data_IF_882514759750
#
_entry.id   IF_882514759750
#
_cell.length_a   1.000
_cell.length_b   1.000
_cell.length_c   1.000
_cell.angle_alpha   90.00
_cell.angle_beta   90.00
_cell.angle_gamma   90.00
#
_symmetry.space_group_name_H-M   'P 1'
#
loop_
_entity.id
_entity.type
_entity.pdbx_description
1 polymer ?
#
# COMPACT_ATOMS: atom_id res chain seq x y z
N UNK A 1 1.13 5.16 9.67
CA UNK A 1 0.45 6.13 9.06
C UNK A 1 -0.99 6.91 10.00
N UNK A 2 -1.70 6.02 10.55
CA UNK A 2 -2.94 6.83 10.95
C UNK A 2 -2.55 7.87 12.57
N UNK A 3 -1.80 7.56 12.81
CA UNK A 3 -1.04 8.33 13.84
C UNK A 3 -0.54 9.39 13.39
N UNK A 4 0.09 9.98 12.49
CA UNK A 4 0.55 10.63 11.58
C UNK A 4 -0.44 11.95 11.01
N UNK A 5 -1.75 11.19 11.02
CA UNK A 5 -2.93 11.70 10.50
C UNK A 5 -3.56 12.61 11.65
N UNK A 6 -3.75 11.70 12.70
CA UNK A 6 -3.83 11.66 14.21
C UNK A 6 -4.00 13.36 14.62
N UNK A 7 -5.24 14.14 14.74
CA UNK A 7 -5.09 15.89 14.98
C UNK A 7 -6.19 15.91 15.59
N UNK A 8 -6.34 16.77 16.17
CA UNK A 8 -8.03 17.97 16.20
C UNK A 8 -8.29 18.11 15.03
N UNK A 9 -9.83 17.81 14.86
CA UNK A 9 -10.40 18.13 13.91
C UNK A 9 -10.63 17.28 12.39
N UNK A 10 -9.93 15.93 12.70
CA UNK A 10 -9.02 14.92 11.92
C UNK A 10 -10.14 13.54 12.42
N UNK A 11 -11.06 13.47 11.25
CA UNK A 11 -12.08 12.18 11.33
C UNK A 11 -10.87 10.89 10.72
N UNK A 12 -10.90 9.50 11.54
CA UNK A 12 -10.03 8.86 10.84
C UNK A 12 -10.64 7.63 10.91
N UNK A 13 -11.20 6.96 9.30
CA UNK A 13 -11.61 5.32 9.67
C UNK A 13 -10.76 4.16 9.05
N UNK A 14 -10.41 3.75 10.06
CA UNK A 14 -9.04 2.58 9.86
C UNK A 14 -10.04 1.48 9.27
N UNK A 15 -9.37 0.67 8.24
CA UNK A 15 -10.34 -0.45 7.92
C UNK A 15 -9.30 -1.42 7.43
N UNK A 16 -8.98 -2.60 8.04
CA UNK A 16 -8.40 -3.99 7.82
C UNK A 16 -9.30 -4.78 8.31
N UNK A 17 -8.47 -5.88 8.45
CA UNK A 17 -8.45 -7.45 8.72
C UNK A 17 -7.88 -6.99 10.32
N UNK A 18 -8.40 -7.64 11.01
CA UNK A 18 -8.05 -7.80 12.75
C UNK A 18 -8.73 -6.56 13.77
N UNK A 19 -10.38 -6.46 14.06
CA UNK A 19 -10.77 -5.95 15.17
C UNK A 19 -9.94 -5.26 16.31
N UNK A 20 -9.50 -5.99 16.78
CA UNK A 20 -8.62 -5.55 18.02
C UNK A 20 -7.09 -5.05 17.65
N UNK A 21 -6.50 -5.15 16.79
CA UNK A 21 -5.57 -4.23 16.31
C UNK A 21 -5.90 -2.83 16.19
N UNK A 22 -7.27 -2.69 15.08
CA UNK A 22 -7.40 -1.57 14.97
C UNK A 22 -8.06 -0.93 15.60
N UNK A 23 -8.87 -1.34 16.30
CA UNK A 23 -9.28 -0.22 17.85
C UNK A 23 -8.42 0.06 18.76
N UNK A 24 -7.05 -0.71 19.25
CA UNK A 24 -5.77 -0.06 19.93
C UNK A 24 -5.33 1.12 19.05
N UNK A 25 -5.41 1.05 17.54
CA UNK A 25 -5.14 2.18 16.80
C UNK A 25 -5.70 3.22 16.93
N UNK A 26 -7.06 2.87 16.72
CA UNK A 26 -7.97 4.02 16.76
C UNK A 26 -8.10 4.54 18.24
N UNK A 27 -7.87 3.81 19.31
CA UNK A 27 -7.50 4.30 20.99
C UNK A 27 -6.23 5.08 20.74
N UNK A 28 -4.94 5.24 20.00
CA UNK A 28 -4.08 5.50 19.88
C UNK A 28 -4.19 7.25 19.30
N UNK A 29 -5.21 7.22 18.46
CA UNK A 29 -6.02 7.98 17.44
C UNK A 29 -5.79 9.15 17.91
N UNK A 30 -7.49 8.67 18.83
CA UNK A 30 -8.20 9.41 19.63
C UNK A 30 -7.46 10.15 20.81
N UNK A 31 -6.66 9.27 21.66
CA UNK A 31 -5.64 9.79 22.78
C UNK A 31 -4.52 11.54 21.69
N UNK A 32 -4.58 11.24 20.54
CA UNK A 32 -4.27 12.46 19.91
C UNK A 32 -4.99 14.03 19.39
N UNK A 33 -6.35 13.47 19.76
CA UNK A 33 -7.53 14.14 19.46
C UNK A 33 -8.37 14.27 18.75
N UNK A 34 -7.91 13.75 17.59
CA UNK A 34 -8.66 13.07 16.31
C UNK A 34 -10.02 11.78 16.88
N UNK A 35 -11.13 11.98 15.80
CA UNK A 35 -12.12 11.21 16.26
C UNK A 35 -11.34 10.02 15.54
N UNK A 36 -12.08 9.01 15.89
CA UNK A 36 -11.46 7.45 15.18
C UNK A 36 -12.47 6.19 15.37
N UNK A 37 -12.43 6.04 13.86
CA UNK A 37 -13.47 4.61 13.60
C UNK A 37 -12.64 3.48 13.35
N UNK A 38 -12.89 2.00 13.87
CA UNK A 38 -12.22 0.97 13.13
C UNK A 38 -13.26 0.12 12.32
N UNK A 39 -13.31 -0.54 11.63
CA UNK A 39 -14.13 -0.84 10.64
C UNK A 39 -13.35 -2.27 10.18
N UNK A 40 -13.53 -3.18 10.58
CA UNK A 40 -13.14 -4.37 9.83
C UNK A 40 -13.89 -5.06 8.76
N UNK A 41 -12.91 -5.24 7.42
CA UNK A 41 -13.55 -5.92 6.47
C UNK A 41 -11.86 -6.82 5.78
N UNK A 42 -12.00 -7.11 4.75
CA UNK A 42 -11.52 -8.35 3.75
C UNK A 42 -11.28 -7.49 2.79
N UNK A 43 -10.31 -7.54 2.13
CA UNK A 43 -9.41 -7.14 0.86
C UNK A 43 -9.64 -8.04 -0.09
N UNK A 44 -9.46 -9.54 0.61
CA UNK A 44 -9.62 -10.50 -0.48
C UNK A 44 -11.02 -10.68 -0.90
N UNK A 45 -12.15 -10.39 -0.41
CA UNK A 45 -13.67 -10.66 -0.89
C UNK A 45 -14.25 -9.53 -0.78
N UNK A 46 -14.89 -9.42 -2.30
CA UNK A 46 -15.49 -8.71 -3.24
C UNK A 46 -16.93 -8.05 -2.62
N UNK A 47 -17.90 -8.77 -2.09
CA UNK A 47 -18.85 -8.64 -1.34
C UNK A 47 -18.00 -7.81 -0.14
N UNK A 48 -17.03 -7.82 0.90
CA UNK A 48 -16.72 -7.44 2.22
C UNK A 48 -16.69 -6.03 2.01
N UNK A 49 -15.39 -5.69 0.74
CA UNK A 49 -15.17 -4.77 0.62
C UNK A 49 -16.44 -3.73 -0.58
N UNK A 50 -17.62 -4.33 -0.84
CA UNK A 50 -18.34 -3.65 -1.01
C UNK A 50 -20.10 -3.08 0.25
N UNK A 51 -19.41 -4.04 1.39
CA UNK A 51 -20.38 -3.93 2.13
C UNK A 51 -19.54 -2.37 3.26
N UNK A 52 -18.53 -2.73 3.09
CA UNK A 52 -17.03 -1.22 3.65
C UNK A 52 -17.79 -0.09 3.01
N UNK A 53 -17.83 -0.22 1.40
CA UNK A 53 -17.89 1.26 0.94
C UNK A 53 -19.36 1.79 0.97
N UNK A 54 -20.01 0.76 1.18
CA UNK A 54 -21.39 1.27 1.22
C UNK A 54 -22.06 1.55 2.71
N UNK A 55 -21.12 0.90 3.67
CA UNK A 55 -21.42 1.84 5.28
C UNK A 55 -20.64 3.00 5.15
N UNK A 56 -19.91 3.65 4.57
CA UNK A 56 -18.75 4.37 4.31
C UNK A 56 -19.79 5.56 3.55
N UNK A 57 -21.03 5.48 2.43
CA UNK A 57 -21.43 5.87 1.56
C UNK A 57 -22.56 6.67 2.18
N UNK A 58 -22.95 5.82 3.14
CA UNK A 58 -24.23 6.29 4.07
C UNK A 58 -23.87 6.87 5.12
N UNK A 59 -22.65 6.54 5.40
CA UNK A 59 -22.28 7.90 6.69
C UNK A 59 -21.64 8.87 6.31
N UNK A 60 -20.92 9.00 5.39
CA UNK A 60 -20.24 10.32 5.04
C UNK A 60 -20.64 10.93 3.67
N UNK A 61 -20.89 12.04 2.80
CA UNK A 61 -21.03 12.94 2.27
C UNK A 61 -19.75 13.13 1.45
N UNK A 62 -18.29 13.39 2.05
CA UNK A 62 -17.13 13.09 1.62
C UNK A 62 -16.10 12.49 1.99
N UNK A 63 -15.14 12.03 1.33
CA UNK A 63 -13.75 11.88 1.69
C UNK A 63 -12.66 12.53 1.56
N UNK A 64 -11.62 13.16 2.23
CA UNK A 64 -10.63 14.20 1.83
C UNK A 64 -9.35 13.38 1.25
N UNK A 65 -9.30 12.14 2.43
CA UNK A 65 -8.25 11.79 1.81
C UNK A 65 -8.27 9.83 1.88
N UNK A 66 -7.90 9.65 0.93
CA UNK A 66 -8.21 7.89 0.93
C UNK A 66 -6.78 7.07 0.69
N UNK A 67 -6.25 6.57 1.79
CA UNK A 67 -4.90 6.25 1.72
C UNK A 67 -4.64 4.34 1.98
N UNK A 68 -4.38 3.83 0.67
CA UNK A 68 -4.09 2.40 0.38
C UNK A 68 -2.49 2.21 1.20
N UNK A 69 -2.60 1.24 2.45
CA UNK A 69 -1.18 0.63 3.31
C UNK A 69 -1.08 -0.70 3.40
N UNK A 70 -2.36 -1.20 2.91
CA UNK A 70 -2.76 -2.61 2.67
C UNK A 70 -1.80 -3.65 1.93
N UNK A 71 -1.66 -4.31 2.03
CA UNK A 71 -0.99 -5.31 1.31
C UNK A 71 -0.11 -6.53 1.73
N UNK A 72 -0.33 -7.49 1.16
CA UNK A 72 0.81 -9.08 1.39
C UNK A 72 1.91 -9.37 0.34
N UNK A 73 2.77 -9.76 1.12
CA UNK A 73 4.13 -10.07 0.23
C UNK A 73 4.01 -11.46 -0.57
N UNK A 74 5.60 -11.92 -1.58
CA UNK A 74 5.48 -12.93 -1.60
C UNK A 74 6.91 -13.59 -0.49
N UNK A 75 7.18 -14.77 -0.93
CA UNK A 75 8.61 -15.36 -1.16
C UNK A 75 8.44 -17.29 -1.24
N UNK A 76 8.59 -17.25 -2.47
CA UNK A 76 8.31 -18.41 -3.57
C UNK A 76 9.31 -17.91 -4.73
N UNK A 77 9.43 -18.72 -5.07
CA UNK A 77 9.90 -19.05 -6.39
C UNK A 77 8.40 -18.97 -7.98
N UNK A 78 8.96 -18.39 -8.91
CA UNK A 78 7.55 -17.93 -9.87
C UNK A 78 6.59 -19.37 -10.44
N UNK A 79 8.09 -20.62 -10.61
CA UNK A 79 7.82 -21.94 -10.98
C UNK A 79 6.80 -22.46 -9.55
N UNK A 80 7.36 -22.15 -8.53
CA UNK A 80 6.66 -22.70 -7.48
C UNK A 80 5.25 -22.48 -7.23
N UNK A 81 5.23 -21.41 -6.48
CA UNK A 81 3.94 -20.50 -6.13
C UNK A 81 2.68 -21.22 -7.55
N UNK A 82 1.61 -21.62 -6.88
CA UNK A 82 0.22 -21.82 -7.58
C UNK A 82 -0.12 -20.67 -7.70
N UNK A 83 -1.10 -20.73 -9.06
CA UNK A 83 -1.74 -19.62 -9.63
C UNK A 83 -2.90 -19.53 -8.55
N UNK A 84 -3.15 -19.59 -7.39
CA UNK A 84 -4.39 -19.27 -6.27
C UNK A 84 -3.59 -18.25 -5.79
N UNK A 85 -2.23 -19.18 -5.30
CA UNK A 85 -1.39 -17.56 -4.48
C UNK A 85 -1.14 -16.70 -5.41
N UNK A 86 -1.10 -16.46 -6.71
CA UNK A 86 -0.68 -15.03 -7.55
C UNK A 86 -1.85 -14.83 -7.34
N UNK A 87 -3.24 -15.19 -7.56
CA UNK A 87 -4.81 -14.51 -7.61
C UNK A 87 -4.84 -13.98 -6.01
N UNK A 88 -4.16 -14.34 -5.05
CA UNK A 88 -4.74 -14.09 -3.81
C UNK A 88 -3.96 -12.39 -3.39
N UNK A 89 -2.85 -12.75 -4.24
CA UNK A 89 -1.97 -11.54 -4.10
C UNK A 89 -2.39 -10.49 -5.22
N UNK A 90 -2.83 -10.59 -5.98
CA UNK A 90 -3.12 -9.68 -6.79
C UNK A 90 -4.89 -9.28 -6.30
N UNK A 91 -5.92 -10.22 -5.33
CA UNK A 91 -6.75 -9.89 -5.12
C UNK A 91 -6.61 -8.96 -4.02
N UNK A 92 -5.74 -9.04 -3.02
CA UNK A 92 -5.64 -8.07 -2.00
C UNK A 92 -4.90 -7.05 -2.43
N UNK A 93 -3.77 -7.00 -2.91
CA UNK A 93 -2.87 -6.28 -3.51
C UNK A 93 -4.02 -5.01 -4.43
N UNK A 94 -4.16 -5.57 -5.39
CA UNK A 94 -4.35 -5.12 -6.37
C UNK A 94 -6.37 -4.48 -6.50
N UNK A 95 -7.17 -5.61 -6.94
CA UNK A 95 -8.18 -5.55 -7.22
C UNK A 95 -9.19 -5.19 -5.75
N UNK A 96 -9.11 -5.42 -4.70
CA UNK A 96 -9.16 -5.07 -3.69
C UNK A 96 -9.10 -3.66 -3.55
N UNK A 97 -8.13 -2.82 -3.98
CA UNK A 97 -7.62 -1.56 -3.69
C UNK A 97 -8.38 -0.84 -4.57
N UNK A 98 -8.27 -1.17 -6.00
CA UNK A 98 -9.46 -0.26 -7.06
C UNK A 98 -10.53 -0.42 -6.56
N UNK A 99 -11.06 -1.45 -6.11
CA UNK A 99 -12.57 -1.72 -5.74
C UNK A 99 -12.80 -0.62 -4.86
N UNK A 100 -12.57 -0.29 -4.01
CA UNK A 100 -12.64 0.41 -2.86
C UNK A 100 -12.37 1.91 -3.20
N UNK A 101 -11.28 2.27 -4.35
CA UNK A 101 -11.06 3.41 -4.40
C UNK A 101 -12.31 3.62 -5.87
N UNK A 102 -13.07 2.67 -6.88
CA UNK A 102 -14.25 3.19 -7.72
C UNK A 102 -15.54 3.65 -6.67
N UNK A 103 -15.36 2.66 -5.74
CA UNK A 103 -16.87 3.24 -5.03
C UNK A 103 -16.70 4.02 -4.19
N UNK A 104 -15.74 4.54 -3.56
CA UNK A 104 -15.39 5.54 -2.80
C UNK A 104 -14.96 6.73 -3.55
N UNK A 105 -15.10 6.57 -5.21
CA UNK A 105 -15.01 8.02 -6.02
C UNK A 105 -15.83 9.00 -5.96
N UNK A 106 -17.10 8.83 -5.71
CA UNK A 106 -18.60 9.71 -6.17
C UNK A 106 -18.20 10.68 -4.79
N UNK A 107 -17.37 10.13 -3.06
CA UNK A 107 -17.25 10.90 -1.97
C UNK A 107 -16.01 12.04 -2.26
N UNK A 108 -15.07 11.17 -3.16
CA UNK A 108 -13.79 11.65 -3.19
C UNK A 108 -13.64 13.20 -4.02
N UNK A 109 -14.72 12.96 -5.08
CA UNK A 109 -15.58 13.88 -5.91
C UNK A 109 -15.95 15.49 -4.51
N UNK A 110 -16.87 14.64 -4.45
CA UNK A 110 -17.57 15.99 -3.24
C UNK A 110 -16.64 16.45 -2.27
N UNK A 111 -15.14 16.06 -2.30
CA UNK A 111 -13.82 16.44 -1.52
C UNK A 111 -13.66 18.60 -1.86
N UNK A 112 -13.44 19.24 -1.71
CA UNK A 112 -12.68 20.64 -2.41
C UNK A 112 -11.40 20.17 -2.78
N UNK A 113 -10.80 19.28 -1.93
CA UNK A 113 -9.11 18.63 -2.31
C UNK A 113 -8.71 17.26 -1.99
N UNK A 114 -9.35 16.42 -2.75
CA UNK A 114 -8.97 14.86 -2.08
C UNK A 114 -7.84 14.80 -2.56
N UNK A 115 -7.38 13.60 -1.49
CA UNK A 115 -6.17 13.43 -2.12
C UNK A 115 -5.72 12.09 -1.92
N UNK A 116 -5.45 11.10 -3.20
CA UNK A 116 -5.18 9.42 -3.13
C UNK A 116 -4.29 9.29 -2.56
N UNK A 117 -3.76 8.39 -1.62
CA UNK A 117 -2.30 7.49 -1.26
C UNK A 117 -2.49 6.41 -2.02
N UNK A 118 -1.38 5.48 -2.51
CA UNK A 118 -1.52 3.77 -2.56
C UNK A 118 0.27 3.40 -2.32
N UNK A 119 0.17 2.85 -1.37
CA UNK A 119 0.91 1.92 -1.07
C UNK A 119 1.83 1.26 -2.49
N UNK A 120 2.48 1.33 -3.45
CA UNK A 120 3.15 0.39 -4.26
C UNK A 120 4.58 -0.34 -3.32
N UNK A 121 5.54 -0.14 -4.29
CA UNK A 121 6.79 -0.72 -3.91
C UNK A 121 8.29 0.02 -4.83
N UNK A 122 9.16 -0.03 -4.23
CA UNK A 122 10.47 -0.34 -5.44
C UNK A 122 10.58 -1.87 -6.43
N UNK A 123 9.77 -2.78 -5.84
CA UNK A 123 9.18 -3.98 -6.74
C UNK A 123 8.38 -3.51 -7.62
N UNK A 124 7.19 -2.32 -7.52
CA UNK A 124 6.56 -2.03 -8.29
C UNK A 124 7.36 -1.18 -9.76
N UNK A 125 8.52 -1.12 -9.77
CA UNK A 125 9.31 -0.67 -10.94
C UNK A 125 10.04 -1.80 -11.21
N UNK A 126 10.18 -2.86 -10.63
CA UNK A 126 11.50 -3.97 -11.34
C UNK A 126 11.15 -5.25 -10.42
N UNK A 127 11.04 -6.25 -11.30
CA UNK A 127 11.09 -7.60 -10.50
C UNK A 127 12.57 -8.12 -10.07
N UNK A 128 11.86 -8.97 -8.68
CA UNK A 128 12.64 -9.11 -7.94
C UNK A 128 12.46 -10.72 -7.20
N UNK A 129 13.05 -11.64 -7.36
CA UNK A 129 13.45 -12.80 -6.74
C UNK A 129 12.32 -13.48 -6.09
N UNK A 130 11.58 -14.41 -6.12
CA UNK A 130 10.83 -15.04 -4.55
C UNK A 130 9.58 -13.71 -4.75
N UNK A 131 9.45 -13.06 -5.10
CA UNK A 131 8.36 -11.39 -5.28
C UNK A 131 7.86 -11.54 -6.88
N UNK A 132 7.34 -12.63 -7.42
CA UNK A 132 6.63 -12.46 -8.73
C UNK A 132 5.09 -11.48 -9.02
N UNK A 133 4.25 -12.44 -8.16
CA UNK A 133 2.94 -11.77 -8.19
C UNK A 133 2.79 -10.64 -7.20
N UNK A 134 3.60 -10.23 -6.22
CA UNK A 134 4.33 -9.20 -5.43
C UNK A 134 4.51 -7.91 -6.50
N UNK A 135 5.58 -8.58 -7.16
CA UNK A 135 5.97 -7.49 -7.94
C UNK A 135 4.94 -6.63 -9.24
N UNK A 136 4.14 -8.13 -9.72
CA UNK A 136 2.78 -7.64 -10.91
C UNK A 136 2.24 -7.15 -9.86
N UNK A 137 1.62 -7.37 -9.01
CA UNK A 137 0.28 -6.55 -8.34
C UNK A 137 1.23 -5.08 -7.92
N UNK A 138 2.10 -4.89 -7.33
CA UNK A 138 2.60 -3.70 -6.99
C UNK A 138 2.93 -2.44 -8.95
N UNK A 139 3.36 -3.19 -9.38
CA UNK A 139 3.00 -2.61 -11.18
C UNK A 139 1.74 -2.38 -11.41
N UNK A 140 0.99 -3.45 -10.96
CA UNK A 140 -0.27 -2.66 -11.93
C UNK A 140 -1.18 -1.91 -11.06
N UNK A 141 -0.87 -1.45 -9.75
CA UNK A 141 -0.88 -0.03 -9.26
C UNK A 141 -1.00 0.94 -9.71
N UNK A 142 0.17 0.73 -10.47
CA UNK A 142 0.96 2.16 -11.22
C UNK A 142 0.01 2.29 -12.46
N UNK A 143 -0.28 1.39 -12.78
CA UNK A 143 -1.06 1.56 -14.93
C UNK A 143 -2.29 2.29 -13.92
N UNK A 144 -3.16 1.57 -12.91
CA UNK A 144 -4.30 1.88 -12.67
C UNK A 144 -4.62 3.53 -11.86
N UNK A 145 -4.10 3.69 -11.07
CA UNK A 145 -3.35 5.52 -10.26
C UNK A 145 -2.97 5.94 -11.29
N UNK A 146 -2.14 5.72 -11.93
CA UNK A 146 -1.21 6.90 -13.02
C UNK A 146 -2.94 7.10 -13.99
N UNK A 147 -3.58 6.12 -14.36
CA UNK A 147 -4.39 6.19 -15.35
C UNK A 147 -5.51 7.48 -14.97
N UNK A 148 -6.11 6.94 -13.54
CA UNK A 148 -6.92 7.83 -12.86
C UNK A 148 -6.76 9.02 -12.69
N UNK A 149 -5.67 9.63 -12.41
CA UNK A 149 -4.72 10.78 -12.19
C UNK A 149 -4.83 11.99 -13.03
N UNK A 150 -4.50 10.90 -14.51
CA UNK A 150 -4.68 11.86 -15.26
C UNK A 150 -6.46 12.11 -15.76
N UNK A 151 -7.27 10.93 -15.83
CA UNK A 151 -8.92 10.61 -16.25
C UNK A 151 -9.59 12.13 -15.06
N UNK A 152 -9.32 12.17 -13.61
CA UNK A 152 -9.42 13.20 -12.83
C UNK A 152 -8.69 14.50 -12.36
N UNK A 153 -7.97 14.98 -13.49
CA UNK A 153 -7.10 16.17 -13.43
C UNK A 153 -7.72 17.19 -13.13
N UNK A 154 -8.72 17.60 -13.56
CA UNK A 154 -10.11 18.39 -13.53
C UNK A 154 -10.59 18.34 -12.03
N UNK A 155 -10.87 17.05 -11.39
CA UNK A 155 -12.11 17.00 -10.31
C UNK A 155 -11.28 17.38 -8.95
N UNK A 156 -10.17 18.38 -8.93
CA UNK A 156 -9.61 18.62 -7.85
C UNK A 156 -8.95 16.83 -7.05
N UNK A 157 -9.17 15.72 -7.69
CA UNK A 157 -8.11 14.91 -6.86
C UNK A 157 -6.79 14.45 -7.19
N UNK A 158 -5.98 14.49 -6.10
CA UNK A 158 -4.51 14.35 -6.38
C UNK A 158 -4.51 13.01 -6.03
N UNK A 159 -3.89 11.80 -6.83
CA UNK A 159 -2.94 11.01 -6.82
C UNK A 159 -1.54 11.00 -6.60
N UNK A 160 -1.11 10.51 -5.36
CA UNK A 160 0.33 10.33 -5.25
C UNK A 160 0.81 8.25 -4.83
N UNK A 161 1.71 8.29 -5.40
CA UNK A 161 2.79 6.35 -5.53
C UNK A 161 3.16 6.63 -4.89
N UNK A 162 3.12 5.87 -3.90
CA UNK A 162 4.23 5.35 -2.56
C UNK A 162 4.89 4.39 -3.16
N UNK A 163 6.68 4.36 -3.31
CA UNK A 163 7.42 3.35 -3.48
C UNK A 163 8.25 3.26 -2.21
N UNK A 164 7.99 2.34 -1.24
CA UNK A 164 8.41 2.38 -0.12
C UNK A 164 9.74 1.18 -0.41
N UNK A 165 10.92 1.04 0.22
CA UNK A 165 11.71 0.36 -0.25
C UNK A 165 12.08 -1.13 1.67
N UNK A 166 12.85 -1.13 2.20
CA UNK A 166 12.70 -1.91 2.76
C UNK A 166 12.68 -0.90 4.08
N UNK A 167 11.42 -1.35 4.72
CA UNK A 167 10.85 -0.60 5.85
C UNK A 167 10.93 -1.30 7.46
N UNK A 168 11.32 -1.21 8.23
CA UNK A 168 11.22 -2.30 9.45
C UNK A 168 9.69 -2.68 9.82
N UNK A 169 8.86 -3.74 9.30
CA UNK A 169 7.52 -4.03 9.58
C UNK A 169 7.37 -5.71 9.37
N UNK A 170 6.70 -6.20 9.99
CA UNK A 170 6.22 -7.63 9.94
C UNK A 170 5.77 -8.30 8.50
N UNK A 171 5.99 -7.40 7.34
CA UNK A 171 5.17 -7.37 6.03
C UNK A 171 6.43 -8.91 5.17
N UNK A 172 7.42 -9.58 5.69
CA UNK A 172 7.95 -10.78 5.87
C UNK A 172 7.34 -11.73 6.24
N UNK A 173 7.26 -11.47 7.73
CA UNK A 173 6.81 -12.89 8.33
C UNK A 173 5.75 -13.69 7.87
N UNK A 174 4.72 -12.35 7.36
CA UNK A 174 3.33 -12.32 6.69
C UNK A 174 3.55 -13.21 5.19
N UNK A 175 4.64 -12.91 4.44
CA UNK A 175 5.11 -13.11 3.43
C UNK A 175 4.20 -14.50 2.70
N UNK A 176 3.48 -15.40 1.85
CA UNK A 176 3.52 -16.19 0.82
C UNK A 176 4.14 -16.92 1.11
N UNK A 177 4.59 -17.89 1.33
CA UNK A 177 5.72 -18.87 0.55
C UNK A 177 4.93 -19.83 -0.27
N UNK A 178 5.42 -20.95 -1.24
CA UNK A 178 5.31 -22.07 -2.09
C UNK A 178 3.50 -22.95 -1.87
N UNK A 179 3.47 -23.05 -0.52
CA UNK A 179 2.32 -23.36 0.12
C UNK A 179 1.19 -22.63 0.53
N UNK A 180 1.16 -21.38 0.29
CA UNK A 180 0.56 -20.27 0.47
C UNK A 180 0.27 -20.39 1.82
N UNK A 181 1.26 -20.40 2.20
CA UNK A 181 1.45 -20.25 4.16
C UNK A 181 2.71 -18.97 4.65
N UNK A 182 2.36 -18.45 5.50
CA UNK A 182 3.11 -17.26 6.01
C UNK A 182 4.64 -17.97 6.03
N UNK A 183 5.60 -17.49 5.59
CA UNK A 183 7.35 -17.59 5.99
C UNK A 183 8.03 -17.88 7.32
N UNK A 184 7.29 -17.02 7.75
CA UNK A 184 7.35 -17.07 9.41
C UNK A 184 8.59 -16.35 9.71
N UNK A 185 9.32 -15.60 8.54
CA UNK A 185 10.73 -15.44 8.78
C UNK A 185 10.96 -13.98 8.97
N UNK A 186 11.34 -13.44 9.11
CA UNK A 186 12.25 -11.79 9.13
C UNK A 186 13.20 -12.02 7.87
N UNK A 187 13.08 -11.57 7.28
CA UNK A 187 14.23 -10.85 6.29
C UNK A 187 14.93 -10.15 6.96
N UNK A 188 16.64 -10.21 6.40
CA UNK A 188 17.56 -9.57 7.59
C UNK A 188 17.40 -7.92 6.83
N UNK A 189 16.88 -8.01 5.43
CA UNK A 189 17.38 -6.65 4.43
C UNK A 189 15.69 -5.85 5.19
N UNK A 190 14.81 -6.55 5.54
CA UNK A 190 13.43 -6.40 6.07
C UNK A 190 13.68 -5.63 7.40
N UNK A 191 14.22 -5.96 8.42
CA UNK A 191 14.86 -6.07 10.08
C UNK A 191 15.97 -4.61 9.90
N UNK A 192 16.54 -4.17 8.72
CA UNK A 192 17.54 -3.55 8.68
C UNK A 192 17.07 -2.20 8.02
N UNK A 193 15.51 -2.13 7.83
CA UNK A 193 15.01 -1.15 6.93
C UNK A 193 14.83 0.15 7.90
N UNK A 194 14.45 1.29 7.02
CA UNK A 194 13.99 2.63 8.01
C UNK A 194 12.75 2.07 8.87
N UNK A 195 12.68 3.26 10.15
CA UNK A 195 12.05 3.09 10.76
C UNK A 195 10.49 3.13 10.32
N UNK A 196 9.37 2.35 10.85
CA UNK A 196 7.96 2.74 10.10
C UNK A 196 7.58 4.52 10.18
N UNK A 197 7.88 4.98 11.39
CA UNK A 197 7.28 6.00 11.69
C UNK A 197 8.42 7.08 10.35
N UNK A 198 9.38 6.77 10.62
CA UNK A 198 9.88 8.22 9.12
C UNK A 198 9.26 7.77 8.58
N UNK A 199 9.23 6.34 7.88
CA UNK A 199 8.44 5.71 6.42
C UNK A 199 6.94 6.60 6.57
N UNK A 200 6.00 6.87 7.54
CA UNK A 200 4.68 6.79 7.38
C UNK A 200 4.86 8.50 7.56
N UNK A 201 5.84 9.31 7.99
CA UNK A 201 5.57 11.02 8.03
C UNK A 201 6.53 11.37 6.23
N UNK A 202 7.09 10.97 5.98
CA UNK A 202 7.48 11.18 4.54
C UNK A 202 6.29 10.94 3.61
N UNK A 203 5.37 9.47 3.96
CA UNK A 203 4.34 9.16 2.99
C UNK A 203 3.43 10.64 2.81
N UNK A 204 3.08 11.10 4.51
CA UNK A 204 2.45 11.60 4.76
C UNK A 204 2.30 13.09 3.82
N UNK A 205 4.01 13.78 3.95
CA UNK A 205 4.23 14.68 3.24
C UNK A 205 4.34 14.96 1.82
N UNK A 206 4.43 13.31 1.39
CA UNK A 206 4.36 13.22 -0.39
C UNK A 206 3.05 13.25 -0.51
N UNK A 207 2.14 13.11 -0.09
CA UNK A 207 0.42 12.97 -0.41
C UNK A 207 0.06 14.63 -0.04
N UNK A 208 0.20 15.41 1.22
CA UNK A 208 -0.22 16.62 1.67
C UNK A 208 0.25 17.46 0.51
N UNK A 209 1.91 17.16 0.13
CA UNK A 209 2.60 17.84 -1.35
C UNK A 209 1.91 17.11 -2.47
N UNK A 210 1.29 16.65 -3.05
CA UNK A 210 0.70 16.22 -4.33
C UNK A 210 1.63 15.92 -5.03
N UNK A 211 2.35 15.09 -4.47
CA UNK A 211 3.64 14.31 -5.15
C UNK A 211 3.18 13.22 -5.91
N UNK A 212 3.75 12.96 -7.68
CA UNK A 212 3.36 11.98 -8.16
C UNK A 212 3.94 10.80 -7.29
N UNK A 213 4.92 10.38 -7.40
CA UNK A 213 5.41 9.55 -6.68
C UNK A 213 6.84 9.79 -5.73
N UNK A 214 6.49 9.14 -5.39
CA UNK A 214 7.74 8.83 -4.14
C UNK A 214 8.02 7.92 -4.07
N UNK A 215 9.90 8.01 -3.99
CA UNK A 215 10.23 6.87 -3.32
C UNK A 215 11.12 6.73 -1.94
N UNK A 216 11.01 5.97 -0.96
CA UNK A 216 10.57 6.30 0.26
C UNK A 216 11.70 5.07 1.00
N UNK A 217 12.54 4.76 1.41
CA UNK A 217 14.11 3.78 2.16
C UNK A 217 15.71 4.36 1.89
N UNK A 218 16.61 3.79 1.57
CA UNK A 218 17.80 3.64 2.07
C UNK A 218 18.40 3.32 0.65
N UNK A 219 19.81 2.61 0.26
CA UNK A 219 20.50 2.70 -0.49
C UNK A 219 19.63 1.85 -1.64
N UNK A 220 18.69 1.06 -1.49
CA UNK A 220 18.22 -0.01 -2.22
C UNK A 220 17.17 0.84 -3.38
N UNK A 221 17.24 2.03 -2.89
CA UNK A 221 16.32 2.81 -3.95
C UNK A 221 16.80 3.27 -5.49
N UNK A 222 18.41 3.26 -4.79
CA UNK A 222 19.21 3.18 -6.35
C UNK A 222 19.39 2.45 -7.27
N UNK A 223 18.32 0.75 -6.94
CA UNK A 223 18.19 -0.17 -7.89
C UNK A 223 16.88 0.17 -9.07
N UNK A 224 16.37 1.11 -8.77
CA UNK A 224 14.85 1.99 -9.51
C UNK A 224 15.64 2.68 -10.52
N UNK A 225 17.24 3.51 -10.26
CA UNK A 225 17.54 4.11 -11.22
C UNK A 225 18.22 3.27 -12.40
N UNK A 226 19.05 3.03 -11.42
CA UNK A 226 19.81 1.31 -12.10
C UNK A 226 19.42 0.65 -13.59
N UNK A 227 18.27 0.28 -12.73
CA UNK A 227 16.86 -0.52 -13.89
C UNK A 227 16.78 0.56 -14.98
N UNK A 228 16.70 1.21 -14.74
CA UNK A 228 15.90 2.81 -15.58
C UNK A 228 17.17 2.94 -16.51
N UNK A 229 18.36 3.73 -16.01
CA UNK A 229 19.41 3.91 -16.63
C UNK A 229 20.44 3.16 -16.92
N UNK A 230 20.68 1.99 -16.18
CA UNK A 230 22.29 1.52 -16.14
C UNK A 230 21.36 -0.42 -16.07
N UNK A 231 20.52 -0.62 -17.22
CA UNK A 231 20.67 -2.32 -16.83
C UNK A 231 21.09 -3.31 -16.61
N UNK A 232 22.29 -3.12 -17.61
CA UNK A 232 23.37 -4.36 -17.30
C UNK A 232 23.94 -4.64 -15.70
N UNK A 233 23.95 -3.25 -15.42
CA UNK A 233 23.94 -2.69 -13.98
C UNK A 233 23.48 -3.62 -12.86
N UNK A 234 22.01 -2.89 -13.05
CA UNK A 234 20.77 -3.53 -12.46
C UNK A 234 20.97 -5.20 -12.14
N UNK A 235 20.65 -5.45 -13.66
CA UNK A 235 20.59 -7.15 -13.47
C UNK A 235 22.18 -7.55 -12.95
N UNK A 236 23.11 -7.50 -12.77
CA UNK A 236 24.48 -7.69 -12.41
C UNK A 236 24.55 -7.81 -10.64
N UNK A 237 23.90 -6.69 -9.90
CA UNK A 237 23.77 -6.55 -8.84
C UNK A 237 22.22 -7.54 -8.17
N UNK A 238 21.14 -7.08 -8.90
CA UNK A 238 20.35 -8.44 -8.73
C UNK A 238 20.46 -9.93 -8.89
N UNK A 239 20.91 -10.55 -9.39
CA UNK A 239 21.28 -11.61 -9.21
C UNK A 239 22.29 -11.81 -8.06
N UNK A 240 22.77 -11.40 -7.51
CA UNK A 240 23.77 -11.42 -6.41
C UNK A 240 23.34 -11.08 -4.45
N UNK A 241 22.44 -10.39 -5.27
CA UNK A 241 21.41 -9.62 -3.85
C UNK A 241 20.67 -10.76 -3.51
N UNK A 242 20.97 -11.41 -2.40
CA UNK A 242 19.93 -12.22 -1.29
C UNK A 242 18.93 -11.77 -1.11
N UNK A 243 17.48 -12.67 -1.49
CA UNK A 243 16.17 -11.88 -1.44
C UNK A 243 15.41 -11.86 -0.28
N UNK A 244 16.35 -13.06 0.74
CA UNK A 244 15.88 -12.99 2.02
C UNK A 244 16.96 -12.86 3.26
#
# INVERSE_FOLDING_TARGET
LALTYAQPGNHLLLAALGQEALENTAEACRKKGSEATAIEFDLSKPESVKAFTNQIKKKHQKVDRLVHVSGISQRARAEEASIDIDRKIMEINYFGAIQVTKDLLPLLKAATNAKIGVTSSISGKFGFPLRSAYAASKFALHGFFESLRLEHYKDNISVTIMCPGRVNTPISLSALNAQGKAQGVMDPGQANGIPVDKCARQMKRAIEKNKKEVFIGGKEILMVYFKKFIPPLFYRIAKKTNPT
#
